data_IF_532770299334
#
_entry.id   IF_532770299334
#
_cell.length_a   1.000
_cell.length_b   1.000
_cell.length_c   1.000
_cell.angle_alpha   90.00
_cell.angle_beta   90.00
_cell.angle_gamma   90.00
#
_symmetry.space_group_name_H-M   'P 1'
#
loop_
_entity.id
_entity.type
_entity.pdbx_description
1 polymer ?
#
# COMPACT_ATOMS: atom_id res chain seq x y z
N UNK A 1 38.50 -17.70 8.45
CA UNK A 1 37.38 -17.78 8.63
C UNK A 1 36.05 -16.48 8.84
N UNK A 2 36.30 -15.31 7.74
CA UNK A 2 35.93 -13.99 7.88
C UNK A 2 35.10 -13.68 7.16
N UNK A 3 34.84 -14.55 5.85
CA UNK A 3 34.04 -14.16 4.56
C UNK A 3 32.54 -13.74 4.59
N UNK A 4 32.09 -14.75 5.54
CA UNK A 4 30.80 -15.01 6.16
C UNK A 4 30.27 -13.37 6.53
N UNK A 5 31.12 -12.45 7.42
CA UNK A 5 30.19 -11.51 7.99
C UNK A 5 29.95 -10.33 6.88
N UNK A 6 30.88 -9.85 6.21
CA UNK A 6 30.47 -9.08 4.97
C UNK A 6 29.83 -9.52 4.17
N UNK A 7 29.51 -10.76 3.73
CA UNK A 7 28.73 -11.08 2.45
C UNK A 7 27.16 -11.20 3.40
N UNK A 8 27.17 -11.28 4.70
CA UNK A 8 25.77 -11.27 5.52
C UNK A 8 25.54 -10.16 5.59
N UNK A 9 26.52 -9.31 5.61
CA UNK A 9 26.03 -7.78 6.17
C UNK A 9 25.82 -6.69 4.90
N UNK A 10 26.48 -7.19 3.98
CA UNK A 10 26.20 -6.70 2.27
C UNK A 10 25.19 -7.23 1.94
N UNK A 11 24.41 -8.52 1.86
CA UNK A 11 23.52 -8.88 1.44
C UNK A 11 21.87 -8.18 2.47
N UNK A 12 22.08 -8.25 3.91
CA UNK A 12 20.75 -7.48 4.24
C UNK A 12 20.73 -6.08 3.85
N UNK A 13 21.82 -5.72 3.72
CA UNK A 13 21.80 -3.46 3.47
C UNK A 13 21.25 -3.84 2.33
N UNK A 14 21.77 -4.43 1.02
CA UNK A 14 20.93 -4.69 0.08
C UNK A 14 19.75 -5.21 -0.25
N UNK A 15 19.05 -6.08 0.81
CA UNK A 15 17.99 -6.35 0.58
C UNK A 15 16.92 -5.18 1.11
N UNK A 16 17.36 -4.86 2.41
CA UNK A 16 17.27 -3.33 3.30
C UNK A 16 16.77 -2.19 1.94
N UNK A 17 17.94 -1.80 1.01
CA UNK A 17 17.87 -1.24 0.39
C UNK A 17 16.68 -1.08 -0.60
N UNK A 18 16.82 -2.43 -0.98
CA UNK A 18 15.45 -2.48 -2.21
C UNK A 18 14.15 -2.21 -1.67
N UNK A 19 13.81 -2.84 -0.09
CA UNK A 19 12.78 -2.60 0.75
C UNK A 19 12.29 -1.17 1.02
N UNK A 20 13.20 -0.62 1.38
CA UNK A 20 12.87 1.05 1.34
C UNK A 20 12.61 1.22 0.18
N UNK A 21 13.19 1.22 -1.05
CA UNK A 21 13.02 1.88 -2.66
C UNK A 21 11.35 1.23 -2.68
N UNK A 22 11.04 -0.11 -2.59
CA UNK A 22 9.48 -0.04 -2.43
C UNK A 22 8.24 0.30 -1.04
N UNK A 23 8.85 0.81 -0.45
CA UNK A 23 7.42 1.28 0.80
C UNK A 23 7.90 2.90 1.14
N UNK A 24 9.22 3.49 0.46
CA UNK A 24 9.19 4.22 0.93
C UNK A 24 8.25 5.60 -0.04
N UNK A 25 8.08 5.15 -1.43
CA UNK A 25 6.45 5.75 -1.78
C UNK A 25 5.04 5.59 -0.84
N UNK A 26 4.74 4.62 -0.50
CA UNK A 26 3.88 3.77 -0.36
C UNK A 26 3.95 4.72 1.19
N UNK A 27 5.08 4.85 2.08
CA UNK A 27 4.87 5.83 2.90
C UNK A 27 4.66 7.28 2.60
N UNK A 28 4.95 7.90 1.64
CA UNK A 28 4.88 9.17 1.38
C UNK A 28 3.50 9.37 1.11
N UNK A 29 2.75 8.86 0.53
CA UNK A 29 1.20 8.32 -0.16
C UNK A 29 0.67 8.68 1.60
N UNK A 30 0.92 7.73 2.59
CA UNK A 30 0.25 7.73 3.80
C UNK A 30 0.26 8.94 4.35
N UNK A 31 1.88 9.47 4.35
CA UNK A 31 2.05 10.81 4.90
C UNK A 31 1.42 11.77 4.40
N UNK A 32 0.79 11.63 3.09
CA UNK A 32 0.25 13.13 2.12
C UNK A 32 -1.32 12.68 2.41
N UNK A 33 -1.86 11.49 2.76
CA UNK A 33 -3.55 11.06 3.14
C UNK A 33 -3.36 11.88 3.79
N UNK A 34 -2.99 12.33 5.12
CA UNK A 34 -2.84 13.35 6.26
C UNK A 34 -2.93 14.68 5.92
N UNK A 35 -2.80 15.46 4.54
CA UNK A 35 -2.38 16.57 4.04
C UNK A 35 -4.39 16.99 3.98
N UNK A 36 -4.16 18.25 4.56
CA UNK A 36 -5.80 18.88 4.20
C UNK A 36 -6.14 20.17 2.91
N UNK A 37 -4.58 19.78 2.46
CA UNK A 37 -5.05 20.90 0.91
C UNK A 37 -5.05 19.98 -0.24
N UNK A 38 -5.93 20.34 -1.12
CA UNK A 38 -6.14 19.31 -2.67
C UNK A 38 -4.81 19.48 -3.49
N UNK A 39 -3.42 20.10 -3.19
CA UNK A 39 -2.84 20.64 -3.71
C UNK A 39 -1.81 20.40 -3.10
N UNK A 40 -0.61 19.27 -3.54
CA UNK A 40 0.67 18.64 -3.29
C UNK A 40 1.51 19.54 -2.92
N UNK A 41 1.72 20.63 -2.84
CA UNK A 41 2.96 21.57 -2.79
C UNK A 41 2.61 22.48 -1.62
N UNK A 42 1.41 22.70 -0.99
CA UNK A 42 1.31 23.28 0.28
C UNK A 42 0.78 22.10 1.73
N UNK A 43 1.39 22.16 2.29
CA UNK A 43 1.55 21.45 3.87
C UNK A 43 0.47 22.48 4.47
N UNK A 44 -0.74 22.36 4.67
CA UNK A 44 -2.20 23.06 5.50
C UNK A 44 -2.14 22.44 6.98
N UNK A 45 -1.17 21.54 7.19
CA UNK A 45 -1.73 20.77 8.59
C UNK A 45 -2.14 19.12 8.54
N UNK A 46 -2.14 18.56 9.56
CA UNK A 46 -2.37 17.12 9.72
C UNK A 46 -4.46 17.61 10.03
N UNK A 47 -4.66 16.53 8.43
CA UNK A 47 -5.95 16.20 8.54
C UNK A 47 -6.58 14.66 8.32
N UNK A 48 -7.80 14.46 8.66
CA UNK A 48 -8.40 13.51 8.21
C UNK A 48 -9.33 13.57 7.34
N UNK A 49 -9.87 14.62 7.31
CA UNK A 49 -11.06 14.88 5.98
C UNK A 49 -11.07 13.96 5.05
N UNK A 50 -9.89 13.61 4.69
CA UNK A 50 -10.22 12.72 3.30
C UNK A 50 -11.09 11.25 4.07
N UNK A 51 -10.62 10.78 5.10
CA UNK A 51 -11.00 9.61 5.84
C UNK A 51 -12.90 9.94 5.95
N UNK A 52 -12.98 11.37 6.34
CA UNK A 52 -14.47 11.55 6.71
C UNK A 52 -15.56 11.73 5.59
N UNK A 53 -14.96 12.09 4.37
CA UNK A 53 -15.53 12.57 3.24
C UNK A 53 -15.65 10.79 2.51
N UNK A 54 -14.74 10.09 2.58
CA UNK A 54 -14.81 8.73 2.47
C UNK A 54 -16.19 7.74 2.74
N UNK A 55 -16.22 8.08 4.12
CA UNK A 55 -17.53 7.81 4.70
C UNK A 55 -18.99 8.05 4.25
N UNK A 56 -18.55 8.77 3.58
CA UNK A 56 -20.04 10.11 2.96
C UNK A 56 -20.36 9.81 1.71
N UNK A 57 -19.09 8.91 0.79
CA UNK A 57 -19.08 8.93 -0.51
C UNK A 57 -19.64 7.59 -0.41
N UNK A 58 -21.39 7.29 -1.14
CA UNK A 58 -21.53 5.64 -0.87
C UNK A 58 -21.29 5.28 -2.39
N UNK A 59 -20.77 5.91 -3.45
CA UNK A 59 -20.45 5.75 -4.84
C UNK A 59 -19.15 5.20 -4.67
N UNK A 60 -17.94 5.34 -4.13
CA UNK A 60 -16.49 4.76 -4.08
C UNK A 60 -16.83 3.49 -2.37
N UNK A 61 -17.77 3.57 -1.70
CA UNK A 61 -17.69 2.11 -0.81
C UNK A 61 -18.47 1.34 -1.36
N UNK A 62 -19.19 1.53 -2.33
CA UNK A 62 -20.54 0.81 -3.31
C UNK A 62 -19.07 -0.34 -4.23
N UNK A 63 -18.72 0.43 -5.22
CA UNK A 63 -17.16 0.08 -5.83
C UNK A 63 -16.53 -0.14 -5.01
N UNK A 64 -15.76 -0.20 -3.97
CA UNK A 64 -15.12 -1.14 -3.37
C UNK A 64 -15.42 -2.86 -2.57
N UNK A 65 -16.62 -2.37 -2.09
CA UNK A 65 -17.14 -4.20 -2.05
C UNK A 65 -17.53 -4.58 -3.22
N UNK A 66 -17.99 -4.51 -4.27
CA UNK A 66 -17.95 -4.99 -5.62
C UNK A 66 -17.09 -5.29 -5.68
N UNK A 67 -16.11 -4.88 -5.57
CA UNK A 67 -14.54 -5.05 -6.16
C UNK A 67 -13.76 -6.33 -4.87
N UNK A 68 -14.04 -6.10 -3.74
CA UNK A 68 -13.86 -7.65 -2.72
C UNK A 68 -14.76 -8.78 -2.99
N UNK A 69 -15.72 -8.33 -3.78
CA UNK A 69 -17.25 -9.55 -4.13
C UNK A 69 -16.32 -10.25 -5.46
N UNK A 70 -16.06 -9.46 -6.18
CA UNK A 70 -15.57 -9.95 -7.79
C UNK A 70 -13.79 -11.20 -6.92
N UNK A 71 -12.95 -9.75 -6.45
CA UNK A 71 -11.78 -10.72 -6.46
C UNK A 71 -11.92 -11.83 -5.59
N UNK A 72 -12.60 -12.16 -4.04
CA UNK A 72 -13.08 -13.86 -3.72
C UNK A 72 -13.87 -14.21 -4.47
N UNK A 73 -14.78 -14.24 -5.16
CA UNK A 73 -15.48 -14.61 -6.30
C UNK A 73 -14.60 -15.57 -7.58
N UNK A 74 -13.48 -15.07 -7.93
CA UNK A 74 -12.45 -15.13 -9.14
C UNK A 74 -11.59 -15.77 -8.43
N UNK A 75 -10.75 -15.30 -7.28
CA UNK A 75 -9.91 -16.21 -6.72
C UNK A 75 -10.20 -17.96 -5.86
N UNK A 76 -11.56 -18.03 -5.48
CA UNK A 76 -12.46 -19.01 -5.33
C UNK A 76 -12.28 -20.45 -6.36
N UNK A 77 -13.21 -19.41 -7.69
CA UNK A 77 -13.19 -20.23 -8.84
C UNK A 77 -11.58 -20.55 -9.60
N UNK A 78 -10.92 -19.64 -9.46
CA UNK A 78 -9.30 -19.99 -9.98
C UNK A 78 -8.86 -20.98 -9.38
N UNK A 79 -8.94 -20.72 -7.94
CA UNK A 79 -8.37 -21.96 -7.04
C UNK A 79 -8.99 -23.74 -7.48
N UNK A 80 -10.32 -23.33 -7.66
CA UNK A 80 -11.45 -24.65 -7.97
C UNK A 80 -10.85 -25.40 -9.47
N UNK A 81 -10.71 -24.42 -10.51
CA UNK A 81 -10.69 -24.65 -11.65
C UNK A 81 -9.28 -24.70 -12.45
N UNK A 82 -8.42 -23.96 -10.94
CA UNK A 82 -6.41 -24.32 -11.72
C UNK A 82 -6.00 -25.78 -10.69
N UNK A 83 -7.12 -26.32 -9.70
CA UNK A 83 -6.64 -27.69 -9.41
C UNK A 83 -6.80 -29.15 -10.15
N UNK A 84 -8.35 -28.88 -10.82
CA UNK A 84 -8.27 -30.21 -11.55
C UNK A 84 -7.88 -30.01 -12.90
#
# INVERSE_FOLDING_TARGET
MNGNFIQRWFGRGWLSLGYVFLYLPILVLIVFSFNSSRQDMVWSGFSVRWYMELMNDTEIISGFGLSIKIAVLTACASVVLGTF
#
